data_IF_564562837682
#
_entry.id   IF_564562837682
#
_cell.length_a   1.000
_cell.length_b   1.000
_cell.length_c   1.000
_cell.angle_alpha   90.00
_cell.angle_beta   90.00
_cell.angle_gamma   90.00
#
_symmetry.space_group_name_H-M   'P 1'
#
loop_
_entity.id
_entity.type
_entity.pdbx_description
1 polymer ?
#
# COMPACT_ATOMS: atom_id res chain seq x y z
N UNK A 1 -6.97 22.97 -47.47
CA UNK A 1 -6.31 21.66 -46.51
C UNK A 1 -6.95 22.24 -45.07
N UNK A 2 -7.95 21.93 -44.62
CA UNK A 2 -8.03 21.79 -43.09
C UNK A 2 -9.17 20.86 -42.13
N UNK A 3 -10.03 20.27 -43.01
CA UNK A 3 -11.48 19.76 -43.08
C UNK A 3 -10.90 18.05 -42.41
N UNK A 4 -9.46 17.43 -42.49
CA UNK A 4 -8.58 16.50 -41.54
C UNK A 4 -8.26 16.71 -40.40
N UNK A 5 -8.08 17.61 -40.25
CA UNK A 5 -7.40 18.12 -38.87
C UNK A 5 -8.03 17.54 -37.53
N UNK A 6 -9.57 18.64 -37.45
CA UNK A 6 -10.25 18.21 -36.64
C UNK A 6 -10.62 16.66 -36.20
N UNK A 7 -10.87 15.90 -37.29
CA UNK A 7 -11.00 14.47 -36.99
C UNK A 7 -9.90 13.35 -36.31
N UNK A 8 -8.69 13.79 -36.90
CA UNK A 8 -7.94 13.31 -36.28
C UNK A 8 -7.41 13.93 -34.46
N UNK A 9 -8.11 15.34 -34.69
CA UNK A 9 -7.94 15.78 -33.35
C UNK A 9 -8.78 14.94 -32.15
N UNK A 10 -9.86 14.87 -32.54
CA UNK A 10 -11.01 13.95 -32.10
C UNK A 10 -10.40 12.63 -31.68
N UNK A 11 -10.06 11.81 -32.40
CA UNK A 11 -9.53 10.73 -32.38
C UNK A 11 -8.33 10.49 -30.69
N UNK A 12 -7.72 11.42 -31.44
CA UNK A 12 -6.73 11.32 -29.99
C UNK A 12 -6.70 11.77 -29.28
N UNK A 13 -8.21 12.47 -29.17
CA UNK A 13 -8.58 13.21 -27.48
C UNK A 13 -9.29 12.00 -26.82
N UNK A 14 -10.06 11.42 -27.34
CA UNK A 14 -10.48 10.37 -27.62
C UNK A 14 -10.16 9.14 -26.53
N UNK A 15 -9.42 8.39 -27.83
CA UNK A 15 -8.31 7.77 -27.44
C UNK A 15 -7.21 7.75 -26.10
N UNK A 16 -7.33 9.35 -25.39
CA UNK A 16 -6.17 9.50 -24.31
C UNK A 16 -7.49 9.20 -23.08
N UNK A 17 -8.63 9.62 -23.67
CA UNK A 17 -9.68 9.50 -22.67
C UNK A 17 -10.03 7.73 -21.99
N UNK A 18 -10.04 7.07 -23.26
CA UNK A 18 -9.89 5.70 -22.91
C UNK A 18 -9.20 4.78 -22.22
N UNK A 19 -7.59 5.36 -22.70
CA UNK A 19 -6.66 4.89 -22.00
C UNK A 19 -6.63 5.24 -20.70
N UNK A 20 -7.07 7.08 -20.65
CA UNK A 20 -7.23 7.26 -18.59
C UNK A 20 -8.07 6.27 -17.87
N UNK A 21 -9.60 6.02 -18.25
CA UNK A 21 -10.58 4.73 -18.19
C UNK A 21 -9.78 3.67 -18.01
N UNK A 22 -9.25 3.24 -18.75
CA UNK A 22 -8.29 1.85 -18.90
C UNK A 22 -7.16 1.61 -17.69
N UNK A 23 -6.57 2.65 -17.11
CA UNK A 23 -5.47 2.68 -16.18
C UNK A 23 -6.53 2.37 -14.68
N UNK A 24 -7.82 3.46 -14.61
CA UNK A 24 -8.24 3.36 -13.59
C UNK A 24 -9.24 2.58 -13.47
N UNK A 25 -9.50 1.37 -14.68
CA UNK A 25 -10.30 0.56 -14.58
C UNK A 25 -9.30 -0.48 -13.86
N UNK A 26 -8.23 -1.06 -14.50
CA UNK A 26 -6.68 -2.02 -14.38
C UNK A 26 -6.78 -1.56 -12.43
N UNK A 27 -6.54 -0.63 -11.79
CA UNK A 27 -6.33 -0.19 -10.74
C UNK A 27 -7.56 -0.80 -9.76
N UNK A 28 -8.96 -0.54 -9.97
CA UNK A 28 -9.88 -1.01 -9.34
C UNK A 28 -10.06 -2.57 -9.71
N UNK A 29 -10.27 -3.05 -11.09
CA UNK A 29 -10.06 -4.35 -10.59
C UNK A 29 -8.90 -5.19 -9.76
N UNK A 30 -7.93 -4.31 -9.65
CA UNK A 30 -6.61 -5.32 -8.63
C UNK A 30 -7.41 -4.97 -7.14
N UNK A 31 -7.97 -3.55 -6.79
CA UNK A 31 -8.45 -3.74 -5.40
C UNK A 31 -9.71 -4.41 -5.22
N UNK A 32 -10.72 -5.02 -6.04
CA UNK A 32 -11.72 -5.62 -5.84
C UNK A 32 -10.86 -7.27 -5.47
N UNK A 33 -9.97 -7.37 -6.38
CA UNK A 33 -9.63 -8.68 -6.31
C UNK A 33 -8.71 -8.78 -4.91
N UNK A 34 -8.10 -8.05 -4.34
CA UNK A 34 -7.41 -8.15 -3.39
C UNK A 34 -8.26 -8.22 -1.99
N UNK A 35 -9.59 -7.60 -2.20
CA UNK A 35 -10.21 -7.43 -1.26
C UNK A 35 -11.28 -8.75 -1.36
N UNK A 36 -11.20 -9.70 -2.35
CA UNK A 36 -11.72 -11.11 -2.59
C UNK A 36 -11.68 -12.21 -1.74
N UNK A 37 -9.92 -12.25 -1.42
CA UNK A 37 -9.23 -13.32 -0.72
C UNK A 37 -8.63 -12.90 -0.08
N UNK A 38 -8.50 -11.54 1.07
CA UNK A 38 -7.76 -11.29 2.31
C UNK A 38 -6.78 -12.13 2.86
N UNK A 39 -5.39 -12.50 3.31
CA UNK A 39 -5.07 -13.16 4.08
C UNK A 39 -4.09 -12.39 5.35
N UNK A 40 -4.93 -12.72 6.56
CA UNK A 40 -4.05 -11.94 7.48
C UNK A 40 -3.41 -12.64 8.08
N UNK A 41 -2.18 -12.20 8.29
CA UNK A 41 -0.43 -12.43 8.78
C UNK A 41 0.12 -12.31 9.67
N UNK A 42 1.25 -12.02 10.66
CA UNK A 42 1.97 -10.81 11.18
C UNK A 42 3.16 -10.84 10.22
N UNK A 43 3.76 -9.71 10.20
CA UNK A 43 5.17 -9.65 9.78
C UNK A 43 5.94 -9.24 10.41
N UNK A 44 7.40 -9.50 10.52
CA UNK A 44 8.42 -8.70 11.40
C UNK A 44 9.07 -7.68 10.59
N UNK A 45 9.07 -6.62 11.16
CA UNK A 45 10.03 -4.98 10.79
C UNK A 45 11.48 -5.62 10.80
N UNK A 46 12.12 -5.41 9.88
CA UNK A 46 13.00 -5.13 9.39
C UNK A 46 14.05 -4.34 10.11
N UNK A 47 13.51 -3.31 9.40
CA UNK A 47 13.68 -1.82 9.43
C UNK A 47 13.06 -0.78 9.78
N UNK A 48 13.20 0.35 10.59
CA UNK A 48 12.02 1.53 10.66
C UNK A 48 12.89 2.78 11.20
N UNK A 49 12.38 3.70 10.30
CA UNK A 49 13.00 5.56 10.64
C UNK A 49 11.59 6.09 11.23
N UNK A 50 11.82 6.69 12.32
CA UNK A 50 11.39 7.31 12.70
C UNK A 50 10.75 8.99 11.97
N UNK A 51 9.98 9.80 12.10
CA UNK A 51 10.14 10.63 11.24
C UNK A 51 10.03 12.02 12.43
N UNK A 52 9.83 13.18 11.70
CA UNK A 52 9.64 14.17 12.88
C UNK A 52 8.02 14.25 13.20
N UNK A 53 7.92 14.35 14.87
CA UNK A 53 6.45 14.48 15.36
C UNK A 53 5.95 15.44 15.11
N UNK A 54 4.85 15.37 14.72
CA UNK A 54 3.42 16.40 14.49
C UNK A 54 3.06 17.16 15.82
N UNK A 55 2.96 18.81 15.54
CA UNK A 55 2.47 19.43 16.53
C UNK A 55 0.90 18.47 17.60
N UNK A 56 0.36 17.72 17.19
CA UNK A 56 -0.39 16.64 17.78
C UNK A 56 -0.28 15.83 18.36
N UNK A 57 1.21 15.13 18.65
CA UNK A 57 1.92 14.64 19.11
C UNK A 57 2.16 12.63 18.49
N UNK A 58 1.73 12.99 17.64
CA UNK A 58 2.11 11.77 16.37
C UNK A 58 3.20 11.84 15.78
N UNK A 59 3.50 11.16 15.27
CA UNK A 59 4.56 10.23 14.61
C UNK A 59 4.92 9.47 13.56
N UNK A 60 4.67 9.88 12.37
CA UNK A 60 5.12 9.03 11.00
C UNK A 60 5.96 7.72 11.16
N UNK A 61 5.91 6.87 10.91
CA UNK A 61 6.98 6.00 10.79
C UNK A 61 7.10 5.19 9.76
N UNK A 62 8.28 4.68 9.49
CA UNK A 62 8.51 4.54 7.85
C UNK A 62 9.23 3.19 8.24
N UNK A 63 9.00 1.89 7.86
CA UNK A 63 9.47 0.75 7.94
C UNK A 63 9.67 -0.46 7.18
N UNK A 64 10.24 -1.26 6.91
CA UNK A 64 10.69 -2.27 6.52
C UNK A 64 9.98 -3.58 7.04
N UNK A 65 9.12 -4.27 6.08
CA UNK A 65 8.85 -5.60 7.11
C UNK A 65 8.92 -6.46 6.26
N UNK A 66 8.74 -8.06 6.58
CA UNK A 66 8.99 -9.33 6.02
C UNK A 66 8.21 -10.03 6.32
N UNK A 67 7.74 -10.80 5.64
CA UNK A 67 6.43 -11.92 6.16
C UNK A 67 7.37 -13.52 5.36
N UNK A 68 6.47 -14.64 5.71
CA UNK A 68 6.52 -15.43 4.65
C UNK A 68 5.15 -15.88 4.49
N UNK A 69 4.81 -15.88 2.93
CA UNK A 69 3.80 -16.38 2.00
C UNK A 69 4.49 -17.56 1.11
N UNK A 70 3.61 -18.56 1.12
CA UNK A 70 3.77 -19.63 -0.02
C UNK A 70 5.24 -20.42 0.04
N UNK A 71 5.78 -20.53 1.36
CA UNK A 71 7.10 -20.57 1.67
C UNK A 71 8.30 -19.64 1.23
N UNK A 72 7.74 -18.81 0.75
CA UNK A 72 9.00 -17.48 -0.22
C UNK A 72 8.97 -16.89 0.93
N UNK A 73 9.96 -15.76 1.34
CA UNK A 73 9.90 -14.49 1.98
C UNK A 73 9.39 -13.66 1.43
N UNK A 74 8.87 -12.18 1.57
CA UNK A 74 8.26 -11.65 0.87
C UNK A 74 8.68 -10.10 2.01
N UNK A 75 9.02 -9.15 1.04
CA UNK A 75 9.76 -7.94 1.72
C UNK A 75 9.38 -7.02 1.34
N UNK A 76 8.71 -5.73 2.23
CA UNK A 76 7.61 -4.19 2.00
C UNK A 76 8.96 -3.52 2.40
N UNK A 77 8.95 -2.43 1.57
CA UNK A 77 10.00 -1.41 1.70
C UNK A 77 8.47 -0.04 2.13
N UNK A 78 9.42 0.82 2.95
CA UNK A 78 9.23 2.05 2.67
C UNK A 78 7.41 2.05 3.06
N UNK A 79 6.58 1.16 4.31
CA UNK A 79 5.31 1.75 4.59
C UNK A 79 5.26 2.81 5.94
N UNK A 80 4.47 3.05 5.51
CA UNK A 80 4.42 4.57 6.32
C UNK A 80 3.16 4.23 7.68
N UNK A 81 3.36 4.24 8.40
CA UNK A 81 2.56 3.89 9.76
C UNK A 81 2.40 5.28 10.79
N UNK A 82 1.39 5.90 10.43
CA UNK A 82 0.88 7.08 11.66
C UNK A 82 0.38 6.67 13.47
N UNK A 83 1.71 6.80 14.08
CA UNK A 83 1.56 6.23 15.47
C UNK A 83 1.58 7.43 16.80
N UNK A 84 1.24 7.48 18.03
CA UNK A 84 1.31 8.19 18.76
C UNK A 84 2.85 8.12 19.18
N UNK A 85 3.02 9.30 19.57
CA UNK A 85 5.09 9.36 19.82
C UNK A 85 5.13 8.04 21.44
N UNK A 86 4.10 8.35 22.11
CA UNK A 86 3.89 7.96 23.53
C UNK A 86 4.05 6.19 23.02
N UNK A 87 4.06 5.99 22.20
CA UNK A 87 4.44 4.56 21.82
C UNK A 87 4.88 3.74 20.31
N UNK A 88 6.12 4.88 20.39
CA UNK A 88 7.43 4.62 19.68
C UNK A 88 8.40 4.04 19.81
N UNK A 89 7.87 3.69 21.21
CA UNK A 89 8.75 2.43 22.07
C UNK A 89 8.46 1.37 21.79
N UNK A 90 7.41 1.52 21.50
CA UNK A 90 6.42 0.13 21.27
C UNK A 90 7.16 -0.58 19.75
N UNK A 91 7.98 0.31 18.92
CA UNK A 91 8.02 -0.43 17.70
C UNK A 91 9.49 -0.42 17.94
N UNK A 92 10.11 -2.02 17.42
CA UNK A 92 11.64 -2.25 17.12
C UNK A 92 11.72 -2.98 15.89
N UNK A 93 13.03 -3.36 15.56
CA UNK A 93 13.09 -4.68 14.84
C UNK A 93 12.81 -5.64 15.12
N UNK A 94 12.38 -6.60 14.67
CA UNK A 94 11.93 -8.06 15.38
C UNK A 94 10.57 -7.78 15.80
N UNK A 95 9.64 -6.84 16.20
CA UNK A 95 8.38 -6.79 16.31
C UNK A 95 7.45 -7.55 15.12
N UNK A 96 6.30 -7.92 15.63
CA UNK A 96 5.31 -8.78 14.99
C UNK A 96 4.68 -7.27 14.43
N UNK A 97 4.06 -7.29 13.66
CA UNK A 97 2.86 -6.32 13.17
C UNK A 97 1.58 -6.90 12.12
N UNK A 98 0.64 -6.71 12.59
CA UNK A 98 -0.38 -7.39 11.93
C UNK A 98 -0.44 -6.63 10.28
N UNK A 99 -0.35 -7.58 9.21
CA UNK A 99 -0.23 -7.07 7.68
C UNK A 99 -1.66 -8.03 7.03
N UNK A 100 -2.45 -7.05 6.11
CA UNK A 100 -3.42 -8.29 5.15
C UNK A 100 -2.50 -7.87 4.05
N UNK A 101 -2.22 -9.46 3.07
CA UNK A 101 -1.90 -9.45 1.55
C UNK A 101 -2.80 -10.11 1.17
N UNK A 102 -2.45 -10.00 -0.27
CA UNK A 102 -3.59 -10.94 -1.39
C UNK A 102 -2.84 -12.34 -1.62
N UNK A 103 -3.71 -13.29 -1.06
CA UNK A 103 -3.56 -15.07 -1.58
C UNK A 103 -2.80 -15.03 -2.81
N UNK A 104 -2.96 -15.33 -4.02
CA UNK A 104 -2.73 -15.21 -5.37
C UNK A 104 -0.93 -14.31 -5.46
N UNK A 105 -1.16 -13.18 -4.66
CA UNK A 105 0.13 -12.18 -5.22
C UNK A 105 0.78 -11.53 -3.80
N UNK A 106 1.32 -12.28 -3.01
CA UNK A 106 1.55 -11.50 -1.36
C UNK A 106 2.35 -10.43 -1.95
N UNK A 107 3.09 -10.27 -2.72
CA UNK A 107 3.62 -8.75 -3.37
C UNK A 107 3.08 -7.05 -3.07
N UNK A 108 1.10 -7.55 -2.87
CA UNK A 108 0.58 -6.83 -2.32
C UNK A 108 -0.04 -7.61 -1.12
N UNK A 109 0.87 -6.84 -0.09
CA UNK A 109 0.42 -6.59 1.34
C UNK A 109 0.36 -5.26 2.10
N UNK A 110 -0.46 -4.85 2.71
CA UNK A 110 -0.14 -3.82 3.66
C UNK A 110 -0.81 -3.93 5.28
N UNK A 111 0.19 -2.82 6.15
CA UNK A 111 -0.69 -3.14 7.27
C UNK A 111 -1.68 -3.50 7.35
N UNK A 112 -2.59 -3.73 8.94
CA UNK A 112 -3.75 -3.95 9.13
C UNK A 112 -4.08 -2.89 10.21
N UNK A 113 -3.88 -1.85 9.58
CA UNK A 113 -4.36 -0.77 10.72
C UNK A 113 -5.60 -0.66 11.69
N UNK A 114 -6.58 -1.26 11.11
CA UNK A 114 -7.51 -1.74 11.88
C UNK A 114 -7.57 -3.02 13.26
N UNK A 115 -6.10 -3.92 13.11
CA UNK A 115 -5.93 -4.32 14.06
C UNK A 115 -5.75 -4.21 15.52
N UNK A 116 -6.44 -4.66 16.34
CA UNK A 116 -6.67 -4.14 17.75
C UNK A 116 -5.03 -4.19 18.41
N UNK A 117 -4.46 -4.74 17.97
CA UNK A 117 -2.96 -4.94 18.45
C UNK A 117 -2.27 -3.56 17.84
N UNK A 118 -2.52 -2.55 17.31
CA UNK A 118 -2.22 -1.21 16.76
C UNK A 118 -2.51 -0.23 17.95
N UNK A 119 -3.90 -0.62 18.24
CA UNK A 119 -4.48 0.69 19.16
C UNK A 119 -4.63 0.91 20.73
N UNK A 120 -3.30 0.09 20.83
CA UNK A 120 -3.29 -0.06 22.16
C UNK A 120 -2.14 0.77 23.15
#
# INVERSE_FOLDING_TARGET
>A
MSHYSGWIAWSVFYGMIGFVIFLMLKGYLLYIIIKKDPVYTKAKIVSYVPKTPDEMGEVDIVMTYSFIADEKTYIKEQQALNIKTLDLDKYYVGKEVPIVYYRKNPNYSKIDVYDKSLRN
#
